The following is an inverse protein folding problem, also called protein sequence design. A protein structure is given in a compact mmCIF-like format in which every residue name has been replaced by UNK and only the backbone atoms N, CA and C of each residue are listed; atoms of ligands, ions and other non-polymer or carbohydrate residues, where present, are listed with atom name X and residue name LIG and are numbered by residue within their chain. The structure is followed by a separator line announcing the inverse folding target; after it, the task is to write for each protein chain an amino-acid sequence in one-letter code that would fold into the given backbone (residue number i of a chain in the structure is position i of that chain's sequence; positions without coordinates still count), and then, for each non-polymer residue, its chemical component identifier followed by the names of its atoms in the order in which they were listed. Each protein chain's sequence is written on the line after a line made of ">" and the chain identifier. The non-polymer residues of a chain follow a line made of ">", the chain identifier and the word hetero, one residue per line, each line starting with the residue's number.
data_IF_609232692441
#
_entry.id   IF_609232692441
#
_cell.length_a   1.000
_cell.length_b   1.000
_cell.length_c   1.000
_cell.angle_alpha   90.00
_cell.angle_beta   90.00
_cell.angle_gamma   90.00
#
_symmetry.space_group_name_H-M   'P 1'
#
loop_
_entity.id
_entity.type
_entity.pdbx_description
1 polymer ?
#
# COMPACT_ATOMS: atom_id res chain seq x y z
N UNK A 1 1.47 27.54 -0.22
CA UNK A 1 2.30 28.03 -1.68
C UNK A 1 3.42 28.14 -1.15
N UNK A 2 4.33 27.13 -1.35
CA UNK A 2 5.57 27.13 -0.73
C UNK A 2 6.43 26.81 -2.04
N UNK A 3 6.83 28.09 -2.26
CA UNK A 3 7.77 28.74 -3.41
C UNK A 3 9.14 28.61 -3.71
N UNK A 4 9.33 27.72 -2.92
CA UNK A 4 10.88 27.44 -2.42
C UNK A 4 11.65 26.33 -3.01
N UNK A 5 11.85 25.83 -3.95
CA UNK A 5 12.37 24.89 -5.29
C UNK A 5 13.60 24.39 -4.58
N UNK A 6 14.70 25.50 -3.80
CA UNK A 6 16.13 25.12 -3.67
C UNK A 6 16.14 24.51 -2.28
N UNK A 7 14.76 24.13 -1.65
CA UNK A 7 14.84 23.49 -0.24
C UNK A 7 13.94 21.97 -0.22
N UNK A 8 13.56 21.58 -1.34
CA UNK A 8 12.93 20.97 -1.78
C UNK A 8 13.51 19.56 -1.87
N UNK A 9 13.51 18.26 -1.01
CA UNK A 9 14.12 17.00 -1.62
C UNK A 9 13.65 16.50 -2.83
N UNK A 10 14.70 15.77 -2.79
CA UNK A 10 14.53 14.75 -4.05
C UNK A 10 13.31 14.33 -4.25
N UNK A 11 12.45 13.27 -3.29
CA UNK A 11 10.96 12.83 -2.92
C UNK A 11 9.53 13.87 -2.80
N UNK A 12 9.99 14.75 -2.59
CA UNK A 12 8.87 16.19 -3.01
C UNK A 12 8.67 16.19 -3.80
N UNK A 13 10.00 16.66 -4.89
CA UNK A 13 10.12 17.41 -6.11
C UNK A 13 9.19 16.39 -6.96
N UNK A 14 9.86 14.83 -6.80
CA UNK A 14 9.21 13.74 -7.31
C UNK A 14 7.33 13.83 -7.00
N UNK A 15 7.08 13.89 -5.52
CA UNK A 15 5.55 13.85 -5.79
C UNK A 15 4.75 15.22 -6.04
N UNK A 16 5.47 16.37 -6.01
CA UNK A 16 4.69 17.16 -6.74
C UNK A 16 4.46 17.04 -7.85
N UNK A 17 5.69 16.89 -8.89
CA UNK A 17 5.90 16.57 -10.49
C UNK A 17 4.83 15.35 -10.88
N UNK A 18 4.48 14.87 -9.50
CA UNK A 18 3.57 13.47 -10.02
C UNK A 18 2.22 13.78 -10.13
N UNK A 19 1.94 14.49 -8.87
CA UNK A 19 1.11 15.27 -8.73
C UNK A 19 0.12 16.48 -10.16
N UNK A 20 1.11 17.34 -10.20
CA UNK A 20 0.72 18.27 -11.36
C UNK A 20 0.59 17.51 -12.52
N UNK A 21 1.25 17.05 -12.60
CA UNK A 21 1.49 16.02 -14.30
C UNK A 21 -0.30 15.06 -13.79
N UNK A 22 -0.12 14.28 -13.14
CA UNK A 22 -1.86 14.21 -12.88
C UNK A 22 -2.98 14.62 -12.87
N UNK A 23 -2.77 16.09 -12.37
CA UNK A 23 -4.01 17.54 -12.63
C UNK A 23 -4.23 18.00 -14.18
N UNK A 24 -2.88 17.36 -14.67
CA UNK A 24 -2.79 17.99 -16.38
C UNK A 24 -3.55 17.34 -16.98
N UNK A 25 -3.08 16.20 -16.76
CA UNK A 25 -3.63 14.67 -17.51
C UNK A 25 -5.05 14.50 -17.25
N UNK A 26 -5.82 15.17 -15.91
CA UNK A 26 -7.04 15.02 -16.08
C UNK A 26 -7.92 15.94 -16.34
N UNK A 27 -7.06 17.14 -16.53
CA UNK A 27 -7.93 18.51 -17.21
C UNK A 27 -7.76 18.11 -18.65
N UNK A 28 -6.83 17.16 -19.64
CA UNK A 28 -6.56 17.33 -20.46
C UNK A 28 -7.73 16.33 -20.96
N UNK A 29 -8.28 15.37 -19.91
CA UNK A 29 -9.47 14.23 -20.31
C UNK A 29 -8.45 13.25 -20.44
N UNK A 30 -7.35 13.15 -20.66
CA UNK A 30 -6.32 12.04 -21.10
C UNK A 30 -6.55 10.66 -19.96
N UNK A 31 -6.57 9.37 -20.45
CA UNK A 31 -6.51 8.72 -19.36
C UNK A 31 -4.89 8.37 -19.00
N UNK A 32 -4.03 7.95 -18.08
CA UNK A 32 -2.89 7.23 -17.94
C UNK A 32 -2.02 6.86 -18.88
N UNK A 33 -2.64 5.67 -19.64
CA UNK A 33 -2.69 4.65 -20.79
C UNK A 33 -2.57 5.95 -22.25
N UNK A 34 -3.34 6.72 -22.48
CA UNK A 34 -2.98 8.08 -23.63
C UNK A 34 -1.82 8.29 -23.27
N UNK A 35 -1.30 9.15 -21.94
CA UNK A 35 -0.17 9.79 -21.79
C UNK A 35 1.22 8.86 -22.12
N UNK A 36 0.78 7.42 -21.31
CA UNK A 36 2.18 6.65 -21.34
C UNK A 36 2.66 6.37 -22.93
N UNK A 37 1.07 6.23 -23.86
CA UNK A 37 1.56 5.77 -25.04
C UNK A 37 2.19 6.66 -25.96
N UNK A 38 1.53 8.23 -25.63
CA UNK A 38 2.48 9.58 -26.36
C UNK A 38 3.51 10.33 -25.59
N UNK A 39 3.79 9.64 -24.35
CA UNK A 39 5.41 10.62 -23.89
C UNK A 39 5.99 9.08 -23.88
N UNK A 40 5.62 7.94 -24.50
CA UNK A 40 6.67 6.79 -24.35
C UNK A 40 7.77 6.39 -23.17
N UNK A 41 6.57 6.77 -22.09
CA UNK A 41 7.33 6.51 -20.36
C UNK A 41 6.65 5.59 -19.91
N UNK A 42 6.94 4.81 -19.02
CA UNK A 42 6.38 3.80 -18.31
C UNK A 42 5.08 4.50 -17.48
N UNK A 43 4.31 3.90 -17.12
CA UNK A 43 2.78 4.59 -16.58
C UNK A 43 3.38 4.46 -14.73
N UNK A 44 4.31 3.81 -14.34
CA UNK A 44 4.90 4.36 -13.13
C UNK A 44 5.36 5.86 -12.87
N UNK A 45 5.95 6.57 -13.98
CA UNK A 45 6.60 7.42 -14.01
C UNK A 45 5.61 9.19 -14.09
N UNK A 46 4.40 8.64 -14.68
CA UNK A 46 2.97 9.41 -14.52
C UNK A 46 2.68 9.22 -13.26
N UNK A 47 2.33 7.88 -12.72
CA UNK A 47 1.51 8.24 -11.23
C UNK A 47 2.52 6.94 -10.86
N UNK A 48 2.92 7.66 -9.56
CA UNK A 48 3.70 6.40 -8.89
C UNK A 48 2.92 5.77 -7.75
N UNK A 49 3.13 4.17 -7.85
CA UNK A 49 2.42 3.15 -7.29
C UNK A 49 2.12 3.27 -6.19
N UNK A 50 0.71 3.68 -5.49
CA UNK A 50 0.31 3.25 -4.57
C UNK A 50 0.42 2.22 -3.61
N UNK A 51 1.39 2.43 -2.58
CA UNK A 51 1.20 0.75 -2.18
C UNK A 51 0.25 0.80 -0.49
N UNK A 52 -1.06 0.17 -0.39
CA UNK A 52 -0.91 0.12 1.50
C UNK A 52 -1.27 -1.29 1.36
N UNK A 53 -0.91 -1.29 3.08
CA UNK A 53 -0.83 -2.61 3.66
C UNK A 53 -1.68 -2.57 4.80
N UNK A 54 -2.06 -3.75 5.20
CA UNK A 54 -2.67 -3.86 6.62
C UNK A 54 -2.30 -5.37 7.31
N UNK A 55 -1.68 -5.27 7.71
CA UNK A 55 -1.07 -6.53 8.87
C UNK A 55 -1.55 -7.03 9.95
N UNK A 56 -1.76 -8.31 10.61
CA UNK A 56 -1.83 -8.61 11.61
C UNK A 56 -0.97 -8.23 12.66
N UNK A 57 -1.26 -8.00 13.65
CA UNK A 57 0.35 -7.94 15.04
C UNK A 57 0.99 -9.29 15.28
N UNK A 58 0.08 -10.15 14.99
CA UNK A 58 0.93 -11.56 15.24
C UNK A 58 2.30 -11.87 13.98
N UNK A 59 1.65 -11.31 12.85
CA UNK A 59 3.30 -10.84 11.86
C UNK A 59 4.43 -10.10 12.59
N UNK A 60 4.32 -9.23 13.27
CA UNK A 60 5.91 -8.82 14.08
C UNK A 60 6.20 -9.62 15.32
N UNK A 61 5.35 -10.50 15.66
CA UNK A 61 5.56 -11.81 16.68
C UNK A 61 6.22 -12.69 15.94
N UNK A 62 5.27 -13.48 15.05
CA UNK A 62 5.25 -14.84 15.39
C UNK A 62 6.89 -15.28 14.14
N UNK A 63 7.93 -15.64 15.21
CA UNK A 63 9.50 -16.18 14.47
C UNK A 63 9.32 -16.78 13.59
N UNK A 64 9.71 -16.19 12.10
CA UNK A 64 10.30 -17.23 11.33
C UNK A 64 11.99 -16.75 10.79
N UNK A 65 12.59 -17.74 10.60
CA UNK A 65 13.99 -17.75 10.34
C UNK A 65 15.33 -17.21 11.78
N UNK A 66 14.41 -17.30 12.35
CA UNK A 66 14.84 -16.90 13.68
C UNK A 66 15.07 -15.78 14.12
N UNK A 67 15.72 -14.96 15.62
CA UNK A 67 15.95 -13.96 16.23
C UNK A 67 16.28 -13.13 14.94
N UNK A 68 17.38 -13.06 14.83
CA UNK A 68 18.21 -11.79 13.50
C UNK A 68 17.88 -11.74 12.10
N UNK A 69 17.26 -12.96 11.91
CA UNK A 69 16.33 -12.71 10.64
C UNK A 69 14.78 -12.07 10.84
N UNK A 70 14.19 -12.28 11.98
CA UNK A 70 12.81 -11.38 12.25
C UNK A 70 13.28 -9.77 12.67
N UNK A 71 14.53 -9.34 13.14
CA UNK A 71 14.71 -8.19 13.34
C UNK A 71 15.08 -7.69 11.96
N UNK A 72 16.33 -7.68 11.01
CA UNK A 72 16.61 -7.20 10.10
C UNK A 72 14.85 -7.54 9.13
N UNK A 73 14.14 -8.08 9.30
CA UNK A 73 13.17 -8.05 8.14
C UNK A 73 11.87 -6.98 8.54
N UNK A 74 11.81 -6.56 10.22
CA UNK A 74 11.30 -5.60 10.62
C UNK A 74 11.57 -4.37 10.80
N UNK A 75 12.86 -4.38 10.72
CA UNK A 75 13.98 -3.04 10.37
C UNK A 75 13.67 -2.65 9.01
N UNK A 76 13.47 -3.24 8.41
CA UNK A 76 13.50 -3.40 6.33
C UNK A 76 12.08 -2.99 6.38
N UNK A 77 10.54 -3.19 7.44
CA UNK A 77 9.51 -3.25 7.55
C UNK A 77 9.50 -1.59 7.95
N UNK A 78 9.80 -1.16 8.93
CA UNK A 78 10.03 -0.02 9.71
C UNK A 78 10.60 1.02 8.73
N UNK A 79 11.84 1.09 7.59
CA UNK A 79 12.35 1.69 6.81
C UNK A 79 10.71 1.82 5.46
N UNK A 80 10.36 0.97 4.82
CA UNK A 80 9.78 1.16 3.75
C UNK A 80 8.19 1.54 4.27
N UNK A 81 7.59 1.27 5.52
CA UNK A 81 6.67 2.12 5.96
C UNK A 81 7.23 3.60 6.40
N UNK A 82 8.04 4.54 5.82
CA UNK A 82 8.31 6.07 5.70
C UNK A 82 8.25 6.31 4.26
N UNK A 83 8.20 5.37 3.57
CA UNK A 83 8.13 5.99 2.04
C UNK A 83 6.89 6.91 1.83
N UNK A 84 6.72 7.23 1.08
CA UNK A 84 5.72 8.11 1.21
C UNK A 84 4.52 8.01 -0.37
N UNK A 85 4.98 7.02 -0.80
CA UNK A 85 4.07 6.34 -1.61
C UNK A 85 3.59 4.80 -0.92
N UNK A 86 4.13 4.56 0.30
CA UNK A 86 3.65 3.34 1.18
C UNK A 86 3.39 3.62 2.50
N UNK A 87 1.86 2.87 2.63
CA UNK A 87 1.46 3.11 3.87
C UNK A 87 1.37 1.20 4.31
N UNK A 88 1.64 1.45 6.10
CA UNK A 88 1.85 -0.16 6.26
C UNK A 88 0.20 0.43 7.74
N UNK A 89 -0.39 0.00 7.65
CA UNK A 89 -0.97 -0.04 8.82
C UNK A 89 -1.08 -1.80 9.82
N UNK A 90 -1.14 -1.89 11.13
CA UNK A 90 -0.89 -2.45 11.76
C UNK A 90 -2.62 -2.88 12.71
N UNK A 91 -2.70 -4.18 12.48
CA UNK A 91 -4.29 -4.54 13.07
C UNK A 91 -3.87 -5.47 14.49
N UNK A 92 -4.03 -4.58 15.93
CA UNK A 92 -3.84 -4.54 16.72
C UNK A 92 -4.72 -6.27 17.42
N UNK A 93 -4.45 -6.70 18.41
CA UNK A 93 -4.84 -7.78 19.02
C UNK A 93 -6.66 -7.55 19.44
N UNK A 94 -6.73 -6.24 19.71
CA UNK A 94 -7.75 -5.97 20.44
C UNK A 94 -9.02 -5.58 19.89
N UNK A 95 -8.51 -5.49 18.51
CA UNK A 95 -9.31 -5.24 17.60
C UNK A 95 -10.49 -6.50 16.75
N UNK A 96 -10.15 -8.01 17.65
CA UNK A 96 -10.90 -8.78 17.20
C UNK A 96 -11.22 -9.28 16.14
N UNK A 97 -12.41 -10.29 15.85
CA UNK A 97 -13.02 -10.57 14.42
C UNK A 97 -13.04 -9.52 13.33
N UNK A 98 -11.88 -10.01 12.52
CA UNK A 98 -12.19 -8.71 11.03
C UNK A 98 -11.90 -9.53 9.80
N UNK A 99 -12.63 -9.28 8.40
CA UNK A 99 -12.83 -9.65 7.29
C UNK A 99 -10.94 -10.41 7.03
N UNK A 100 -10.34 -10.15 7.15
CA UNK A 100 -8.91 -10.55 7.34
C UNK A 100 -8.35 -11.98 8.05
N UNK A 101 -9.35 -12.35 8.31
CA UNK A 101 -9.21 -13.68 9.28
C UNK A 101 -9.98 -14.86 8.21
N UNK A 102 -10.29 -14.63 7.50
CA UNK A 102 -10.82 -15.27 6.33
C UNK A 102 -9.88 -15.43 5.24
N UNK A 103 -8.76 -15.15 5.03
CA UNK A 103 -7.47 -15.07 4.37
C UNK A 103 -7.02 -14.16 3.64
N UNK A 104 -5.79 -13.52 3.27
CA UNK A 104 -4.87 -13.00 2.86
C UNK A 104 -5.60 -12.59 1.10
N UNK A 105 -5.41 -11.44 0.91
CA UNK A 105 -5.69 -11.15 -0.59
C UNK A 105 -5.16 -9.70 -0.29
N UNK A 106 -4.71 -9.69 -2.48
CA UNK A 106 -4.32 -8.39 -2.25
C UNK A 106 -4.94 -7.87 -3.35
N UNK A 107 -5.41 -6.24 -3.27
CA UNK A 107 -6.12 -5.87 -4.66
C UNK A 107 -5.46 -5.19 -4.98
N UNK A 108 -5.68 -4.67 -6.81
CA UNK A 108 -4.95 -4.48 -7.47
C UNK A 108 -6.17 -3.21 -7.95
N UNK A 109 -5.68 -1.52 -7.60
CA UNK A 109 -6.73 -1.01 -8.41
C UNK A 109 -6.52 -0.33 -9.14
N UNK A 110 -7.22 0.05 -10.33
CA UNK A 110 -7.37 0.95 -11.22
C UNK A 110 -8.06 2.45 -11.60
N UNK A 111 -7.41 3.64 -11.91
CA UNK A 111 -8.22 4.80 -12.55
C UNK A 111 -9.12 4.28 -13.26
N UNK A 112 -9.17 3.49 -14.06
CA UNK A 112 -10.16 3.54 -15.33
C UNK A 112 -10.32 2.02 -15.53
N UNK A 113 -10.45 1.20 -15.03
CA UNK A 113 -11.08 -0.01 -14.68
C UNK A 113 -11.23 -0.84 -13.36
N UNK A 114 -12.28 -1.51 -13.27
CA UNK A 114 -12.86 -2.50 -12.23
C UNK A 114 -11.68 -2.81 -11.02
N UNK A 115 -11.70 -2.87 -10.26
CA UNK A 115 -10.62 -3.68 -9.42
C UNK A 115 -10.77 -5.29 -9.24
N UNK A 116 -9.00 -5.73 -8.79
CA UNK A 116 -8.96 -7.29 -9.68
C UNK A 116 -8.19 -7.35 -7.89
N UNK A 117 -9.02 -8.69 -7.25
CA UNK A 117 -8.44 -9.14 -6.19
C UNK A 117 -7.59 -10.38 -6.31
N UNK A 118 -6.93 -10.25 -5.92
CA UNK A 118 -5.98 -11.38 -6.16
C UNK A 118 -6.15 -12.57 -4.86
N UNK A 119 -6.01 -14.02 -4.63
CA UNK A 119 -6.16 -14.78 -3.64
C UNK A 119 -5.22 -15.69 -4.10
N UNK A 120 -4.11 -15.98 -3.17
CA UNK A 120 -3.51 -16.96 -2.95
C UNK A 120 -3.74 -17.88 -1.78
N UNK A 121 -4.07 -19.20 -2.07
CA UNK A 121 -3.83 -20.38 -0.93
C UNK A 121 -3.12 -21.51 -1.79
N UNK A 122 -3.28 -22.48 -0.60
CA UNK A 122 -2.28 -24.20 -0.76
C UNK A 122 -2.81 -24.61 -2.28
N UNK A 123 -3.74 -24.42 -2.61
CA UNK A 123 -4.21 -24.80 -4.04
C UNK A 123 -4.04 -24.16 -5.24
N UNK A 124 -3.41 -22.93 -5.37
CA UNK A 124 -3.14 -21.82 -6.39
C UNK A 124 -3.80 -20.64 -6.16
N UNK A 125 -3.33 -20.11 -6.98
CA UNK A 125 -4.53 -18.57 -7.25
C UNK A 125 -5.40 -18.32 -7.72
N UNK A 126 -6.63 -17.25 -7.18
CA UNK A 126 -7.31 -16.87 -7.80
C UNK A 126 -7.74 -15.65 -8.05
N UNK A 127 -8.60 -15.26 -9.29
CA UNK A 127 -8.45 -13.80 -9.53
C UNK A 127 -9.71 -13.38 -9.76
N UNK A 128 -10.26 -12.66 -9.15
CA UNK A 128 -11.52 -11.77 -9.63
C UNK A 128 -12.01 -11.65 -10.60
N UNK A 129 -13.10 -12.53 -11.48
CA UNK A 129 -13.38 -11.96 -12.25
C UNK A 129 -14.41 -11.14 -12.88
N UNK A 130 -15.41 -10.84 -11.90
CA UNK A 130 -16.88 -10.32 -11.56
C UNK A 130 -16.12 -8.61 -10.92
N UNK A 131 -16.91 -7.95 -11.76
CA UNK A 131 -16.52 -6.18 -10.97
C UNK A 131 -17.81 -6.37 -9.88
N UNK A 132 -18.53 -7.13 -9.60
CA UNK A 132 -19.07 -7.10 -8.32
C UNK A 132 -18.08 -7.59 -7.35
N UNK A 133 -17.21 -8.72 -7.26
CA UNK A 133 -16.81 -9.54 -6.76
C UNK A 133 -15.55 -8.68 -6.11
N UNK A 134 -15.25 -7.98 -7.03
CA UNK A 134 -14.18 -6.47 -6.60
C UNK A 134 -14.09 -5.49 -5.86
N UNK A 135 -15.89 -5.34 -6.05
CA UNK A 135 -15.95 -4.44 -4.95
C UNK A 135 -16.12 -4.68 -3.22
N UNK A 136 -16.50 -5.67 -3.54
CA UNK A 136 -16.44 -6.80 -1.71
C UNK A 136 -15.14 -6.48 -1.28
N UNK A 137 -13.91 -6.88 -1.95
CA UNK A 137 -12.37 -6.77 -1.47
C UNK A 137 -12.30 -5.65 -1.14
N UNK A 138 -13.10 -4.27 -2.02
CA UNK A 138 -12.60 -2.88 -1.93
C UNK A 138 -13.36 -3.08 -0.23
N UNK A 139 -14.74 -3.18 0.15
CA UNK A 139 -15.20 -3.07 1.43
C UNK A 139 -14.77 -3.42 2.59
N UNK A 140 -14.21 -4.94 2.04
CA UNK A 140 -13.24 -5.67 3.16
C UNK A 140 -11.53 -5.07 3.63
N UNK A 141 -11.33 -4.29 2.41
CA UNK A 141 -10.21 -3.43 2.81
C UNK A 141 -10.46 -2.32 3.51
N UNK A 142 -11.02 -1.64 3.43
CA UNK A 142 -11.26 -0.28 3.74
C UNK A 142 -11.78 -0.76 5.62
N UNK A 143 -12.69 -1.70 5.84
CA UNK A 143 -12.84 -2.24 7.17
C UNK A 143 -11.80 -2.63 7.71
N UNK A 144 -10.91 -3.07 7.09
CA UNK A 144 -9.38 -3.52 7.85
C UNK A 144 -8.35 -2.56 8.25
N UNK A 145 -8.64 -1.38 7.08
CA UNK A 145 -7.79 0.13 7.25
C UNK A 145 -8.84 1.22 8.51
N UNK A 146 -10.19 0.44 8.65
CA UNK A 146 -10.67 0.95 10.19
C UNK A 146 -10.77 0.49 10.82
N UNK A 147 -10.23 -0.49 11.36
CA UNK A 147 -10.03 -1.44 12.68
C UNK A 147 -8.60 -1.68 12.55
N UNK A 148 -7.80 -0.94 11.66
CA UNK A 148 -6.15 -1.02 11.63
C UNK A 148 -6.12 0.14 12.41
N UNK A 149 -4.75 0.43 13.41
CA UNK A 149 -4.43 1.86 14.03
C UNK A 149 -3.47 2.34 13.27
N UNK A 150 -3.82 3.92 13.14
CA UNK A 150 -3.00 4.84 12.52
C UNK A 150 -1.83 4.54 11.80
N UNK A 151 -1.20 5.13 10.73
CA UNK A 151 0.00 4.96 10.02
C UNK A 151 1.44 4.99 11.14
N UNK A 152 1.13 6.18 12.16
CA UNK A 152 2.13 6.77 12.81
C UNK A 152 2.42 5.71 14.35
N UNK A 153 1.20 4.92 15.00
CA UNK A 153 0.77 4.40 15.57
C UNK A 153 1.36 2.96 15.46
N UNK A 154 1.16 2.41 14.04
CA UNK A 154 1.78 1.07 13.42
C UNK A 154 3.01 1.38 13.21
N UNK A 155 3.68 2.28 12.64
CA UNK A 155 5.55 2.45 12.95
C UNK A 155 5.73 2.08 14.37
N UNK A 156 4.68 2.57 15.27
CA UNK A 156 5.85 2.53 16.73
C UNK A 156 5.42 0.73 17.04
N UNK A 157 4.22 0.19 16.90
CA UNK A 157 4.25 -0.74 16.88
C UNK A 157 5.35 -1.96 16.53
N UNK A 158 5.36 -1.56 14.89
CA UNK A 158 6.59 -2.02 14.11
C UNK A 158 7.82 -2.21 14.90
N UNK A 159 8.73 -0.81 15.30
CA UNK A 159 10.02 -0.57 16.27
C UNK A 159 9.80 -1.01 17.12
N UNK A 160 8.77 -1.15 18.04
CA UNK A 160 8.40 -1.70 19.63
C UNK A 160 9.14 -3.13 19.20
N UNK A 161 8.50 -3.95 18.28
CA UNK A 161 8.68 -5.30 17.46
C UNK A 161 10.25 -5.74 17.40
N UNK A 162 10.88 -4.91 16.96
CA UNK A 162 12.30 -4.77 16.81
C UNK A 162 13.07 -5.61 18.35
N UNK A 163 12.77 -4.78 19.23
CA UNK A 163 13.64 -5.12 20.21
C UNK A 163 13.29 -6.48 21.15
N UNK A 164 11.90 -6.81 20.53
CA UNK A 164 10.98 -8.38 21.06
C UNK A 164 11.97 -9.67 20.62
N UNK A 165 12.49 -9.19 19.29
CA UNK A 165 13.31 -10.20 18.96
C UNK A 165 14.58 -9.66 18.57
#
# INVERSE_FOLDING_TARGET
>A
MITDVESATPALCRLQLGRELRQLRQAAGLTSTQVVRTLICSPSKLAPLKFAAVINEAVLRRLVGGPAVMRAQIEHLAEVAELPSVRVQVIPFRAGVHPGMNGAFTLLRFDDAPSIAYLENLGGASVTRRRADGALYEEAFNDLQILAVGPRESLGMIREAIKEH
#
